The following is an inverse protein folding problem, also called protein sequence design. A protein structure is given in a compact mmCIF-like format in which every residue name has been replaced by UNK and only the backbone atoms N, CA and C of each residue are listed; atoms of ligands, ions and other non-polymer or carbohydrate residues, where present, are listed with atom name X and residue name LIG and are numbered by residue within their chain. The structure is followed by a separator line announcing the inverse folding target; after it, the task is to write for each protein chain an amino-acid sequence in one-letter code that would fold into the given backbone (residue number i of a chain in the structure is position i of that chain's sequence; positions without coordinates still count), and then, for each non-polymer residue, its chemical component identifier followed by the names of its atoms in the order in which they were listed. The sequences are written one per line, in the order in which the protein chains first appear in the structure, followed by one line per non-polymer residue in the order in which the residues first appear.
data_IF_891817905538
#
_entry.id   IF_891817905538
#
_cell.length_a   1.000
_cell.length_b   1.000
_cell.length_c   1.000
_cell.angle_alpha   90.00
_cell.angle_beta   90.00
_cell.angle_gamma   90.00
#
_symmetry.space_group_name_H-M   'P 1'
#
loop_
_entity.id
_entity.type
_entity.pdbx_description
1 polymer ?
#
# COMPACT_ATOMS: atom_id res chain seq x y z
N UNK A 1 5.85 -7.67 -4.54
CA UNK A 1 6.00 -7.44 -6.14
C UNK A 1 7.56 -7.58 -6.95
N UNK A 2 8.62 -7.18 -5.98
CA UNK A 2 9.96 -7.52 -5.97
C UNK A 2 10.19 -9.21 -6.28
N UNK A 3 9.61 -10.06 -5.25
CA UNK A 3 10.10 -11.19 -5.27
C UNK A 3 9.17 -11.79 -6.46
N UNK A 4 8.52 -11.30 -7.18
CA UNK A 4 7.82 -12.22 -8.38
C UNK A 4 8.97 -11.87 -9.74
N UNK A 5 9.48 -10.92 -9.75
CA UNK A 5 10.95 -10.47 -10.23
C UNK A 5 11.78 -11.27 -9.78
N UNK A 6 12.11 -11.97 -8.63
CA UNK A 6 13.03 -12.97 -8.13
C UNK A 6 14.21 -11.88 -6.96
N UNK A 7 13.51 -11.05 -6.95
CA UNK A 7 14.60 -9.73 -5.99
C UNK A 7 13.83 -10.26 -4.89
N UNK A 8 15.14 -10.63 -3.64
CA UNK A 8 14.52 -10.90 -2.35
C UNK A 8 15.10 -9.57 -1.39
N UNK A 9 14.29 -8.78 -1.73
CA UNK A 9 14.46 -7.74 -0.69
C UNK A 9 14.41 -7.42 1.13
N UNK A 10 14.97 -7.33 2.01
CA UNK A 10 14.79 -7.54 3.11
C UNK A 10 13.41 -6.22 3.40
N UNK A 11 12.48 -6.81 4.24
CA UNK A 11 11.65 -5.44 4.75
C UNK A 11 12.00 -4.36 5.63
N UNK A 12 11.62 -3.13 4.98
CA UNK A 12 11.75 -2.27 5.71
C UNK A 12 11.17 -2.47 7.45
N UNK A 13 11.80 -1.63 8.35
CA UNK A 13 11.51 -1.59 9.86
C UNK A 13 9.85 -0.19 9.45
N UNK A 14 9.21 -0.45 10.28
CA UNK A 14 8.22 0.59 10.66
C UNK A 14 8.74 1.80 11.06
N UNK A 15 7.89 2.87 10.19
CA UNK A 15 8.75 4.28 10.19
C UNK A 15 8.30 5.51 10.94
N UNK A 16 7.94 6.25 11.93
CA UNK A 16 7.67 7.06 12.34
C UNK A 16 7.93 8.75 11.70
N UNK A 17 7.42 9.73 11.90
CA UNK A 17 7.32 11.37 11.82
C UNK A 17 7.14 11.70 12.37
N UNK A 18 7.28 13.07 12.67
CA UNK A 18 7.33 14.18 13.68
C UNK A 18 6.58 15.30 13.09
N UNK A 19 6.30 15.68 11.93
CA UNK A 19 5.71 16.02 11.02
C UNK A 19 4.72 15.90 9.62
N UNK A 20 3.39 16.39 9.49
CA UNK A 20 2.68 15.66 8.70
C UNK A 20 3.13 15.75 7.30
N UNK A 21 3.91 16.79 6.99
CA UNK A 21 4.77 16.60 5.51
C UNK A 21 5.96 15.75 5.04
N UNK A 22 6.47 14.82 6.33
CA UNK A 22 7.68 14.13 6.11
C UNK A 22 6.32 12.75 5.96
N UNK A 23 5.39 12.96 6.62
CA UNK A 23 4.60 11.58 5.76
C UNK A 23 3.82 11.95 4.52
N UNK A 24 3.53 12.94 3.77
CA UNK A 24 3.20 13.03 2.76
C UNK A 24 4.30 12.60 1.71
N UNK A 25 5.82 13.28 1.80
CA UNK A 25 6.67 13.17 1.39
C UNK A 25 7.14 11.59 1.36
N UNK A 26 6.56 10.32 2.04
CA UNK A 26 6.77 9.31 2.24
C UNK A 26 5.73 8.40 1.39
N UNK A 27 4.30 9.03 1.30
CA UNK A 27 3.88 8.18 0.38
C UNK A 27 4.19 8.54 -0.85
N UNK A 28 4.32 10.02 -1.42
CA UNK A 28 5.03 10.11 -2.87
C UNK A 28 6.67 9.45 -3.17
N UNK A 29 7.44 8.79 -2.14
CA UNK A 29 8.22 7.85 -2.40
C UNK A 29 7.58 6.30 -2.98
N UNK A 30 6.44 6.58 -1.93
CA UNK A 30 5.99 4.91 -1.86
C UNK A 30 5.50 4.81 -3.60
N UNK A 31 4.49 5.87 -3.66
CA UNK A 31 4.17 5.89 -5.36
C UNK A 31 4.77 5.99 -6.32
N UNK A 32 6.14 6.85 -6.27
CA UNK A 32 7.15 6.93 -7.02
C UNK A 32 7.99 5.46 -7.56
N UNK A 33 8.17 4.54 -5.84
CA UNK A 33 8.46 3.73 -6.52
C UNK A 33 7.64 2.59 -6.95
N UNK A 34 6.54 2.87 -6.87
CA UNK A 34 5.82 1.61 -7.37
C UNK A 34 5.37 2.01 -8.80
N UNK A 35 5.17 2.97 -9.41
CA UNK A 35 5.11 3.23 -10.96
C UNK A 35 7.07 2.86 -11.39
N UNK A 36 7.93 3.17 -10.92
CA UNK A 36 9.31 2.94 -10.96
C UNK A 36 9.38 1.33 -11.45
N UNK A 37 8.73 0.38 -10.65
CA UNK A 37 9.00 -0.81 -10.73
C UNK A 37 8.34 -1.69 -12.23
N UNK A 38 6.61 -0.59 -12.15
CA UNK A 38 6.50 -1.34 -13.80
C UNK A 38 6.89 -0.66 -14.72
N UNK A 39 7.10 0.47 -15.26
CA UNK A 39 8.75 1.18 -15.65
C UNK A 39 9.47 0.20 -16.07
N UNK A 40 10.05 -0.46 -14.96
CA UNK A 40 11.38 -1.01 -15.38
C UNK A 40 10.97 -2.19 -15.91
N UNK A 41 9.58 -2.98 -15.57
CA UNK A 41 9.54 -4.19 -15.98
C UNK A 41 8.15 -4.53 -17.04
N UNK A 42 8.04 -3.95 -17.93
CA UNK A 42 7.28 -3.97 -18.84
C UNK A 42 6.63 -4.86 -19.13
N UNK A 43 7.50 -6.11 -19.42
CA UNK A 43 6.80 -7.40 -20.16
C UNK A 43 6.21 -8.55 -18.57
N UNK A 44 6.61 -8.05 -17.15
CA UNK A 44 5.62 -7.90 -15.88
C UNK A 44 4.36 -8.97 -16.19
N UNK A 45 4.04 -10.23 -16.08
CA UNK A 45 2.71 -11.19 -15.90
C UNK A 45 2.23 -10.76 -14.72
N UNK A 46 0.77 -9.78 -14.63
CA UNK A 46 0.67 -9.25 -13.79
C UNK A 46 -0.33 -10.27 -13.16
N UNK A 47 -1.09 -10.96 -14.09
CA UNK A 47 -2.08 -12.02 -13.54
C UNK A 47 -1.45 -13.64 -13.98
N UNK A 48 -2.18 -14.35 -12.98
CA UNK A 48 -1.23 -15.76 -12.92
C UNK A 48 -2.11 -16.51 -12.69
N UNK A 49 -2.96 -17.31 -13.15
CA UNK A 49 -3.82 -18.63 -12.79
C UNK A 49 -3.03 -20.16 -12.25
N UNK A 50 -2.10 -19.68 -12.22
CA UNK A 50 -0.85 -21.47 -12.04
C UNK A 50 -0.93 -20.50 -10.01
N UNK A 51 -1.64 -21.15 -9.28
CA UNK A 51 -1.81 -21.17 -7.78
C UNK A 51 0.26 -21.59 -7.82
N UNK A 52 0.64 -22.35 -8.17
CA UNK A 52 2.06 -22.68 -7.64
C UNK A 52 2.93 -21.58 -7.77
N UNK A 53 2.49 -20.11 -9.01
CA UNK A 53 3.16 -19.41 -9.32
C UNK A 53 3.26 -18.63 -8.36
N UNK A 54 1.90 -18.56 -7.51
CA UNK A 54 1.28 -16.74 -6.92
C UNK A 54 2.45 -16.90 -5.79
N UNK A 55 2.26 -15.41 -5.39
CA UNK A 55 2.80 -14.78 -4.46
C UNK A 55 2.41 -15.50 -3.07
N UNK A 56 3.04 -16.16 -2.08
CA UNK A 56 2.57 -16.39 -0.68
C UNK A 56 2.97 -15.31 0.17
N UNK A 57 1.96 -14.86 0.63
CA UNK A 57 1.89 -13.43 1.71
C UNK A 57 2.32 -14.28 2.86
N UNK A 58 2.56 -13.12 3.72
CA UNK A 58 2.57 -13.39 5.47
C UNK A 58 1.66 -13.82 5.95
N UNK A 59 0.49 -13.48 5.78
CA UNK A 59 -0.77 -13.75 6.19
C UNK A 59 -1.34 -15.44 5.78
N UNK A 60 -0.75 -16.15 4.82
CA UNK A 60 -0.95 -17.19 4.90
C UNK A 60 -1.80 -17.20 2.91
N UNK A 61 -2.31 -16.78 2.50
CA UNK A 61 -3.00 -16.53 1.27
C UNK A 61 -2.03 -16.44 0.18
N UNK A 62 -2.98 -16.47 -1.12
CA UNK A 62 -1.48 -16.33 -2.19
C UNK A 62 -1.95 -15.50 -3.53
N UNK A 63 -1.55 -14.72 -3.78
CA UNK A 63 -1.86 -13.59 -4.57
C UNK A 63 -0.84 -13.70 -5.94
N UNK A 64 -1.45 -13.08 -7.09
CA UNK A 64 -0.34 -12.71 -8.04
C UNK A 64 -0.65 -11.22 -8.27
N UNK A 65 -0.09 -10.55 -8.87
CA UNK A 65 0.42 -9.37 -8.92
C UNK A 65 -0.63 -8.35 -9.00
N UNK A 66 -1.91 -8.21 -9.89
CA UNK A 66 -3.01 -8.19 -9.66
C UNK A 66 -3.88 -8.03 -8.95
N UNK A 67 -3.74 -8.94 -8.34
CA UNK A 67 -5.01 -8.90 -6.70
C UNK A 67 -3.97 -8.53 -5.85
N UNK A 68 -2.77 -8.25 -5.70
CA UNK A 68 -2.26 -7.64 -4.35
C UNK A 68 -2.32 -5.90 -5.22
N UNK A 69 -2.44 -5.59 -5.78
CA UNK A 69 -2.22 -4.05 -6.58
C UNK A 69 -3.71 -2.99 -6.21
N UNK A 70 -5.23 -4.27 -6.34
CA UNK A 70 -6.17 -4.12 -5.95
C UNK A 70 -6.17 -3.98 -4.19
N UNK A 71 -5.90 -5.00 -3.77
CA UNK A 71 -5.93 -5.06 -2.28
C UNK A 71 -5.14 -3.61 -2.12
N UNK A 72 -3.75 -3.58 -2.25
CA UNK A 72 -3.05 -2.24 -1.62
C UNK A 72 -4.48 -0.79 -2.61
N UNK A 73 -4.39 -0.89 -2.99
CA UNK A 73 -5.67 0.56 -4.03
C UNK A 73 -7.03 0.49 -2.69
N UNK A 74 -7.66 -0.83 -2.06
CA UNK A 74 -8.69 -0.69 -1.89
C UNK A 74 -8.34 -0.13 0.33
N UNK A 75 -6.95 -0.43 0.86
CA UNK A 75 -6.65 -0.26 1.43
C UNK A 75 -6.36 1.11 1.89
N UNK A 76 -5.23 1.92 0.82
CA UNK A 76 -5.12 3.08 0.91
C UNK A 76 -6.88 4.05 1.03
N UNK A 77 -7.69 3.53 0.31
CA UNK A 77 -8.94 4.10 -0.07
C UNK A 77 -9.27 3.73 1.82
N UNK A 78 -9.55 2.79 2.31
CA UNK A 78 -9.79 2.69 3.36
C UNK A 78 -9.38 3.46 4.51
N UNK A 79 -8.09 3.29 4.60
CA UNK A 79 -7.03 4.50 5.39
C UNK A 79 -7.61 5.81 5.22
N UNK A 80 -7.83 6.24 4.06
CA UNK A 80 -8.38 7.63 3.79
C UNK A 80 -10.01 7.49 4.31
N UNK A 81 -10.52 6.94 4.19
CA UNK A 81 -12.10 6.89 5.17
C UNK A 81 -12.26 7.33 6.49
N UNK A 82 -10.57 6.13 7.08
CA UNK A 82 -10.73 6.16 8.67
C UNK A 82 -10.41 7.66 9.30
N UNK A 83 -9.19 8.06 8.43
CA UNK A 83 -8.81 9.78 8.35
C UNK A 83 -10.21 10.23 8.44
N UNK A 84 -10.83 10.23 7.51
CA UNK A 84 -11.77 11.67 7.07
C UNK A 84 -13.27 11.34 8.11
N UNK A 85 -13.09 10.08 8.95
CA UNK A 85 -14.02 9.55 10.07
C UNK A 85 -13.66 10.91 11.35
N UNK A 86 -12.19 10.00 11.60
CA UNK A 86 -11.62 10.72 12.71
C UNK A 86 -11.34 12.35 12.71
N UNK A 87 -11.66 12.87 11.16
CA UNK A 87 -11.64 14.45 11.41
C UNK A 87 -12.97 14.88 11.35
N UNK A 88 -14.11 14.27 11.00
CA UNK A 88 -15.65 14.58 11.46
C UNK A 88 -15.83 14.18 12.96
N UNK A 89 -15.84 13.11 13.45
CA UNK A 89 -15.74 12.87 15.19
C UNK A 89 -15.38 13.46 16.00
N UNK A 90 -13.80 14.53 15.62
CA UNK A 90 -13.63 15.41 16.32
C UNK A 90 -14.14 17.04 15.59
N UNK A 91 -14.70 17.21 14.65
CA UNK A 91 -15.15 18.54 14.57
C UNK A 91 -16.74 18.17 15.48
N UNK A 92 -17.51 16.81 15.39
CA UNK A 92 -18.57 17.17 16.25
C UNK A 92 -17.97 17.58 17.98
N UNK A 93 -17.51 16.99 18.20
CA UNK A 93 -17.29 17.15 19.58
C UNK A 93 -17.06 18.44 19.83
N UNK A 94 -15.77 18.97 18.95
CA UNK A 94 -16.01 20.60 19.84
C UNK A 94 -16.84 21.67 19.00
N UNK A 95 -18.03 21.01 18.53
CA UNK A 95 -19.70 21.68 18.04
C UNK A 95 -20.56 21.87 19.74
N UNK A 96 -20.52 20.23 20.22
CA UNK A 96 -21.19 19.85 21.38
C UNK A 96 -20.57 20.52 22.28
N UNK A 97 -19.70 21.17 22.55
CA UNK A 97 -18.78 22.06 23.49
C UNK A 97 -18.85 23.50 23.76
N UNK A 98 -19.75 24.08 22.33
CA UNK A 98 -20.30 25.41 22.29
C UNK A 98 -21.67 25.93 22.79
#
# INVERSE_FOLDING_TARGET
MENAVGLNKTRPGKLSFNTVNQYINQLHLMFKYCENFFLSNPNLLIEQTDISKKMTVNWGEQYDIEQLLEHAIVHILRHRRQIENFIKMQGEQINELK
#
